data_IF_607468059841
#
_entry.id   IF_607468059841
#
_cell.length_a   1.000
_cell.length_b   1.000
_cell.length_c   1.000
_cell.angle_alpha   90.00
_cell.angle_beta   90.00
_cell.angle_gamma   90.00
#
_symmetry.space_group_name_H-M   'P 1'
#
loop_
_entity.id
_entity.type
_entity.pdbx_description
1 polymer ?
#
# COMPACT_ATOMS: atom_id res chain seq x y z
N UNK A 1 17.20 -47.36 -4.62
CA UNK A 1 17.19 -45.89 -4.28
C UNK A 1 18.33 -44.88 -4.44
N UNK A 2 19.39 -45.49 -3.97
CA UNK A 2 20.29 -44.65 -3.60
C UNK A 2 20.87 -43.89 -5.33
N UNK A 3 19.91 -44.32 -6.29
CA UNK A 3 20.64 -43.29 -7.59
C UNK A 3 19.95 -42.13 -8.23
N UNK A 4 18.46 -41.74 -7.78
CA UNK A 4 17.97 -40.75 -7.93
C UNK A 4 18.41 -39.48 -7.22
N UNK A 5 18.37 -39.37 -5.74
CA UNK A 5 19.00 -38.78 -4.92
C UNK A 5 20.52 -38.29 -6.07
N UNK A 6 21.59 -39.15 -5.88
CA UNK A 6 22.73 -38.57 -6.72
C UNK A 6 22.36 -38.23 -7.92
N UNK A 7 21.30 -38.53 -8.70
CA UNK A 7 21.37 -38.11 -9.68
C UNK A 7 21.31 -36.34 -10.12
N UNK A 8 20.22 -36.26 -8.91
CA UNK A 8 19.98 -34.67 -8.77
C UNK A 8 21.02 -34.05 -8.27
N UNK A 9 22.04 -34.66 -7.22
CA UNK A 9 22.64 -33.36 -7.14
C UNK A 9 23.78 -33.35 -7.53
N UNK A 10 24.44 -34.35 -8.39
CA UNK A 10 24.83 -34.23 -9.58
C UNK A 10 24.76 -33.22 -10.48
N UNK A 11 23.94 -32.99 -11.08
CA UNK A 11 22.95 -32.16 -11.65
C UNK A 11 23.37 -30.33 -11.09
N UNK A 12 22.85 -30.71 -9.79
CA UNK A 12 22.97 -28.94 -9.38
C UNK A 12 24.25 -28.56 -8.76
N UNK A 13 25.14 -29.81 -8.62
CA UNK A 13 26.67 -29.05 -8.14
C UNK A 13 27.05 -28.83 -9.74
N UNK A 14 26.60 -29.41 -11.53
CA UNK A 14 27.22 -29.12 -12.42
C UNK A 14 27.01 -27.62 -12.88
N UNK A 15 25.90 -27.80 -12.46
CA UNK A 15 25.03 -25.89 -12.73
C UNK A 15 25.90 -24.94 -11.72
N UNK A 16 25.79 -25.74 -10.42
CA UNK A 16 27.22 -24.52 -9.70
C UNK A 16 27.94 -24.16 -10.45
N UNK A 17 29.05 -25.10 -11.40
CA UNK A 17 30.30 -24.98 -11.76
C UNK A 17 30.39 -24.43 -13.34
N UNK A 18 29.04 -24.18 -13.71
CA UNK A 18 28.46 -23.67 -14.92
C UNK A 18 28.62 -21.83 -15.18
N UNK A 19 28.13 -21.73 -14.00
CA UNK A 19 28.00 -19.99 -13.36
C UNK A 19 28.88 -19.16 -13.29
N UNK A 20 29.97 -19.23 -14.30
CA UNK A 20 31.02 -18.41 -14.43
C UNK A 20 30.48 -17.04 -14.75
N UNK A 21 29.98 -15.78 -13.72
CA UNK A 21 29.68 -14.60 -14.49
C UNK A 21 28.24 -14.53 -15.27
N UNK A 22 27.04 -14.28 -15.03
CA UNK A 22 26.58 -13.19 -16.10
C UNK A 22 25.09 -14.51 -15.56
N UNK A 23 24.40 -14.03 -14.14
CA UNK A 23 23.05 -14.20 -14.01
C UNK A 23 22.25 -13.22 -14.21
N UNK A 24 21.09 -13.58 -15.31
CA UNK A 24 19.94 -12.42 -15.55
C UNK A 24 19.11 -12.63 -14.58
N UNK A 25 18.63 -11.74 -14.04
CA UNK A 25 17.54 -11.67 -12.90
C UNK A 25 16.69 -12.73 -13.19
N UNK A 26 15.89 -12.81 -14.55
CA UNK A 26 14.80 -13.30 -14.66
C UNK A 26 15.12 -15.08 -14.96
N UNK A 27 16.45 -15.46 -15.27
CA UNK A 27 16.89 -16.83 -15.14
C UNK A 27 17.14 -17.11 -13.79
N UNK A 28 17.10 -16.29 -12.88
CA UNK A 28 17.58 -17.33 -11.57
C UNK A 28 16.38 -17.66 -10.69
N UNK A 29 15.13 -17.20 -10.98
CA UNK A 29 13.82 -18.03 -10.62
C UNK A 29 13.25 -19.17 -11.10
N UNK A 30 13.52 -19.48 -12.77
CA UNK A 30 13.34 -20.29 -13.76
C UNK A 30 14.05 -21.60 -12.43
N UNK A 31 15.49 -21.49 -12.16
CA UNK A 31 16.21 -22.64 -11.85
C UNK A 31 15.99 -22.81 -10.28
N UNK A 32 15.49 -22.19 -9.52
CA UNK A 32 14.77 -22.44 -8.33
C UNK A 32 13.50 -23.03 -8.23
N UNK A 33 12.16 -22.64 -9.54
CA UNK A 33 11.31 -23.74 -9.61
C UNK A 33 11.70 -24.88 -9.94
N UNK A 34 12.26 -24.99 -11.16
CA UNK A 34 12.74 -26.57 -11.16
C UNK A 34 12.81 -27.58 -10.38
N UNK A 35 13.93 -26.79 -9.53
CA UNK A 35 14.60 -27.51 -8.78
C UNK A 35 13.40 -28.23 -7.58
N UNK A 36 12.36 -27.52 -6.71
CA UNK A 36 11.34 -27.42 -6.33
C UNK A 36 10.54 -28.16 -7.08
N UNK A 37 9.88 -28.13 -7.96
CA UNK A 37 9.68 -29.50 -9.05
C UNK A 37 9.80 -30.55 -8.92
N UNK A 38 11.33 -30.53 -9.14
CA UNK A 38 12.02 -31.77 -9.52
C UNK A 38 11.86 -32.63 -7.77
N UNK A 39 12.15 -32.12 -7.14
CA UNK A 39 11.56 -32.53 -5.54
C UNK A 39 10.42 -33.20 -5.17
N UNK A 40 9.25 -32.42 -5.37
CA UNK A 40 7.99 -33.14 -5.02
C UNK A 40 7.65 -33.88 -6.47
N UNK A 41 7.75 -34.17 -7.28
CA UNK A 41 7.67 -35.49 -8.40
C UNK A 41 9.06 -36.51 -7.96
N UNK A 42 10.04 -36.49 -7.46
CA UNK A 42 10.94 -37.64 -6.71
C UNK A 42 10.01 -38.06 -5.21
N UNK A 43 9.91 -37.24 -4.67
CA UNK A 43 9.10 -37.35 -2.95
C UNK A 43 7.98 -38.22 -3.42
N UNK A 44 7.12 -37.92 -4.16
CA UNK A 44 5.96 -38.55 -5.29
C UNK A 44 6.19 -40.26 -5.60
N UNK A 45 7.18 -40.27 -6.00
CA UNK A 45 7.73 -41.48 -6.64
C UNK A 45 7.80 -42.39 -5.81
N UNK A 46 8.64 -42.03 -4.67
CA UNK A 46 9.21 -42.61 -3.73
C UNK A 46 7.98 -43.12 -2.74
N UNK A 47 7.15 -42.14 -2.69
CA UNK A 47 5.82 -42.74 -1.36
C UNK A 47 4.85 -43.87 -2.61
N UNK A 48 4.52 -43.59 -4.26
CA UNK A 48 4.16 -44.78 -4.65
C UNK A 48 4.89 -45.97 -4.44
N UNK A 49 6.35 -46.19 -4.73
CA UNK A 49 7.27 -47.61 -4.92
C UNK A 49 7.17 -47.83 -3.38
N UNK A 50 7.50 -46.88 -1.87
CA UNK A 50 7.53 -48.01 -1.02
C UNK A 50 6.39 -48.26 -0.18
N UNK A 51 5.14 -47.33 -0.87
CA UNK A 51 4.05 -47.40 0.43
C UNK A 51 2.72 -48.30 -0.37
N UNK A 52 2.94 -48.34 -1.64
CA UNK A 52 1.54 -49.03 -2.64
C UNK A 52 1.01 -47.89 -2.38
N UNK A 53 0.79 -46.82 -2.33
CA UNK A 53 -0.41 -45.66 -2.67
C UNK A 53 -0.65 -45.62 -3.86
N UNK A 54 -1.85 -45.82 -4.57
CA UNK A 54 -2.53 -45.11 -5.71
C UNK A 54 -1.86 -43.91 -6.07
N UNK A 55 -1.23 -43.84 -7.37
CA UNK A 55 -0.48 -42.69 -8.42
C UNK A 55 -1.63 -41.35 -7.96
N UNK A 56 -3.04 -41.69 -8.55
CA UNK A 56 -3.90 -40.48 -8.97
C UNK A 56 -3.66 -39.70 -7.39
N UNK A 57 -4.36 -39.73 -6.33
CA UNK A 57 -4.08 -39.15 -5.51
C UNK A 57 -2.68 -38.15 -5.05
N UNK A 58 -2.16 -38.79 -5.07
CA UNK A 58 -0.04 -38.29 -5.26
C UNK A 58 -0.11 -36.89 -6.20
N UNK A 59 -0.45 -37.40 -7.58
CA UNK A 59 -0.76 -36.38 -8.75
C UNK A 59 -1.47 -34.98 -8.25
N UNK A 60 -3.00 -35.74 -8.11
CA UNK A 60 -4.12 -34.55 -7.58
C UNK A 60 -2.99 -33.44 -6.74
N UNK A 61 -2.69 -34.09 -5.36
CA UNK A 61 -2.07 -32.99 -4.24
C UNK A 61 -1.36 -32.17 -4.87
N UNK A 62 -0.25 -32.81 -5.59
CA UNK A 62 0.51 -31.94 -6.16
C UNK A 62 0.18 -30.90 -7.39
N UNK A 63 -0.87 -31.30 -7.99
CA UNK A 63 -1.63 -29.96 -8.54
C UNK A 63 -2.50 -29.16 -8.28
N UNK A 64 -3.24 -29.53 -6.80
CA UNK A 64 -3.67 -28.36 -5.92
C UNK A 64 -2.78 -27.64 -5.32
N UNK A 65 -1.52 -27.87 -5.32
CA UNK A 65 -0.09 -26.87 -4.77
C UNK A 65 0.00 -26.26 -5.65
N UNK A 66 0.19 -26.77 -6.91
CA UNK A 66 0.42 -25.51 -7.86
C UNK A 66 -0.44 -24.48 -8.31
N UNK A 67 -1.90 -24.90 -8.11
CA UNK A 67 -2.79 -24.12 -8.68
C UNK A 67 -3.03 -23.12 -7.45
N UNK A 68 -3.15 -23.64 -6.50
CA UNK A 68 -2.85 -22.54 -5.21
C UNK A 68 -2.31 -21.53 -5.62
N UNK A 69 -1.01 -21.76 -5.45
CA UNK A 69 0.04 -21.19 -5.39
C UNK A 69 -0.06 -19.85 -6.49
N UNK A 70 -0.49 -20.09 -8.27
CA UNK A 70 -0.74 -19.82 -9.12
C UNK A 70 -1.76 -18.76 -8.53
N UNK A 71 -3.16 -19.12 -8.12
CA UNK A 71 -4.10 -18.29 -7.34
C UNK A 71 -3.19 -16.78 -6.53
N UNK A 72 -2.69 -17.33 -5.45
CA UNK A 72 -1.77 -17.01 -4.50
C UNK A 72 -1.33 -15.45 -5.18
N UNK A 73 -0.15 -16.29 -6.06
CA UNK A 73 0.45 -15.26 -6.78
C UNK A 73 -0.46 -14.05 -7.75
N UNK A 74 -1.55 -14.52 -7.81
CA UNK A 74 -2.24 -13.43 -8.73
C UNK A 74 -3.00 -12.52 -7.52
N UNK A 75 -3.12 -12.63 -6.36
CA UNK A 75 -3.85 -11.71 -5.49
C UNK A 75 -2.65 -10.86 -4.83
N UNK A 76 -0.98 -11.11 -5.06
CA UNK A 76 -0.31 -10.01 -4.96
C UNK A 76 -0.13 -8.59 -5.40
N UNK A 77 -0.36 -8.30 -6.58
CA UNK A 77 -0.96 -6.88 -6.76
C UNK A 77 -1.87 -6.09 -6.25
N UNK A 78 -3.25 -7.24 -5.66
CA UNK A 78 -3.78 -6.08 -4.91
C UNK A 78 -3.45 -5.28 -3.31
N UNK A 79 -2.46 -5.94 -2.87
CA UNK A 79 -1.81 -5.48 -1.78
C UNK A 79 -1.76 -3.94 -1.75
N UNK A 80 -0.55 -3.63 -3.54
CA UNK A 80 -0.16 -2.35 -3.24
C UNK A 80 -1.65 -1.06 -3.28
N UNK A 81 -2.57 -2.06 -4.05
CA UNK A 81 -4.04 -0.81 -4.33
C UNK A 81 -4.33 -0.51 -2.73
N UNK A 82 -4.51 -1.66 -1.77
CA UNK A 82 -4.69 -1.21 -0.20
C UNK A 82 -4.07 -0.17 0.19
N UNK A 83 -2.71 -0.58 0.24
CA UNK A 83 -1.62 0.13 0.65
C UNK A 83 -2.17 2.06 0.10
N UNK A 84 -1.99 1.90 -0.86
CA UNK A 84 -2.60 3.46 -1.60
C UNK A 84 -3.84 3.59 -1.36
N UNK A 85 -5.11 2.77 -1.05
CA UNK A 85 -5.78 3.35 -0.25
C UNK A 85 -6.07 4.07 1.32
N UNK A 86 -5.11 2.98 2.02
CA UNK A 86 -4.91 3.62 3.37
C UNK A 86 -4.25 4.42 3.78
N UNK A 87 -3.08 5.24 2.68
CA UNK A 87 -2.56 6.27 2.81
C UNK A 87 -3.97 7.79 2.61
N UNK A 88 -4.90 6.93 1.53
CA UNK A 88 -5.41 8.23 1.23
C UNK A 88 -6.81 8.53 2.20
N UNK A 89 -7.33 7.04 3.17
CA UNK A 89 -7.80 7.00 4.03
C UNK A 89 -7.19 8.20 5.13
N UNK A 90 -6.31 8.06 5.56
CA UNK A 90 -5.62 8.40 6.74
C UNK A 90 -5.28 9.98 6.28
N UNK A 91 -5.45 10.51 5.28
CA UNK A 91 -5.42 12.09 4.87
C UNK A 91 -7.08 12.28 5.40
N UNK A 92 -8.15 11.85 4.78
CA UNK A 92 -9.20 12.26 4.89
C UNK A 92 -9.53 12.18 6.88
N UNK A 93 -9.48 11.37 7.54
CA UNK A 93 -9.13 11.20 8.84
C UNK A 93 -8.71 12.32 9.86
N UNK A 94 -6.95 12.68 9.39
CA UNK A 94 -6.40 13.58 9.60
C UNK A 94 -7.36 15.28 9.44
N UNK A 95 -7.74 15.51 8.48
CA UNK A 95 -9.03 16.18 8.04
C UNK A 95 -10.72 16.37 8.90
N UNK A 96 -10.96 14.84 9.24
CA UNK A 96 -12.00 15.07 9.82
C UNK A 96 -11.81 15.19 11.29
N UNK A 97 -10.70 14.91 12.28
CA UNK A 97 -10.11 15.08 13.41
C UNK A 97 -9.74 16.30 13.41
N UNK A 98 -9.81 17.32 12.73
CA UNK A 98 -9.04 18.75 13.20
C UNK A 98 -10.64 19.20 13.42
N UNK A 99 -9.76 20.02 14.89
CA UNK A 99 -10.78 20.54 15.18
C UNK A 99 -10.64 22.24 14.63
N UNK A 100 -11.38 22.48 13.85
CA UNK A 100 -11.45 24.44 14.03
C UNK A 100 -11.03 25.25 14.99
N UNK A 101 -10.53 26.67 14.88
CA UNK A 101 -10.52 27.47 16.02
C UNK A 101 -11.48 28.51 15.63
N UNK A 102 -12.40 28.68 14.60
CA UNK A 102 -13.61 28.84 14.41
C UNK A 102 -14.59 28.10 14.15
N UNK A 103 -15.69 27.86 15.53
CA UNK A 103 -15.97 27.01 15.34
C UNK A 103 -18.08 27.44 14.50
N UNK A 104 -18.08 27.10 13.88
CA UNK A 104 -19.51 27.49 12.88
C UNK A 104 -20.72 26.78 13.39
N UNK A 105 -20.64 25.84 14.15
CA UNK A 105 -21.80 24.95 14.66
C UNK A 105 -21.71 25.33 16.18
N UNK A 106 -20.82 26.15 17.31
CA UNK A 106 -21.02 26.69 18.03
C UNK A 106 -21.97 27.36 18.43
N UNK A 107 -23.10 26.68 19.08
CA UNK A 107 -24.53 27.68 19.35
C UNK A 107 -24.06 28.95 20.74
N UNK A 108 -22.84 28.87 21.06
CA UNK A 108 -22.17 29.93 22.03
C UNK A 108 -22.71 31.25 21.59
N UNK A 109 -22.82 31.96 20.15
CA UNK A 109 -23.03 32.78 18.97
C UNK A 109 -23.81 33.62 20.58
N UNK A 110 -23.83 35.14 20.70
CA UNK A 110 -25.33 35.86 21.32
C UNK A 110 -26.14 36.10 19.98
N UNK A 111 -27.11 35.76 19.79
CA UNK A 111 -28.60 36.29 19.08
C UNK A 111 -28.88 37.49 19.61
N UNK A 112 -28.83 38.26 18.79
CA UNK A 112 -29.23 39.46 19.20
C UNK A 112 -30.72 39.76 18.09
N UNK A 113 -32.23 39.95 18.58
CA UNK A 113 -32.83 40.50 18.42
C UNK A 113 -33.40 41.54 17.44
N UNK A 114 -32.20 42.68 17.83
CA UNK A 114 -32.41 44.10 17.30
C UNK A 114 -31.03 44.37 16.59
N UNK A 115 -30.29 44.66 15.61
CA UNK A 115 -29.80 44.69 15.14
C UNK A 115 -29.48 46.55 14.38
N UNK A 116 -28.96 47.19 15.29
CA UNK A 116 -28.73 48.43 14.92
C UNK A 116 -27.08 48.24 14.28
N UNK A 117 -27.03 48.71 12.66
CA UNK A 117 -25.75 48.31 11.74
C UNK A 117 -24.54 49.15 11.99
N UNK A 118 -24.47 49.72 13.42
CA UNK A 118 -22.95 50.35 13.69
C UNK A 118 -22.04 49.18 13.60
N UNK A 119 -20.90 49.45 13.23
CA UNK A 119 -19.73 48.51 12.99
C UNK A 119 -18.84 49.64 12.93
N UNK A 120 -18.28 49.36 14.72
CA UNK A 120 -16.96 50.11 14.64
C UNK A 120 -15.63 48.86 14.52
N UNK A 121 -14.56 49.04 14.18
CA UNK A 121 -13.43 48.32 13.98
C UNK A 121 -12.33 48.97 14.67
N UNK A 122 -11.52 48.76 15.86
CA UNK A 122 -10.40 49.45 16.35
C UNK A 122 -9.89 48.47 16.57
N UNK A 123 -8.84 49.67 15.65
CA UNK A 123 -7.00 48.83 15.63
C UNK A 123 -6.75 47.52 14.79
N UNK A 124 -7.55 46.67 14.05
CA UNK A 124 -7.20 45.74 13.69
C UNK A 124 -5.71 45.46 12.78
N UNK A 125 -5.52 44.68 13.17
CA UNK A 125 -4.02 43.93 12.48
C UNK A 125 -4.59 42.53 11.66
N UNK A 126 -4.87 42.28 10.66
CA UNK A 126 -5.26 41.31 9.82
C UNK A 126 -3.90 40.82 9.13
N UNK A 127 -3.68 39.83 8.27
CA UNK A 127 -2.92 38.72 7.98
C UNK A 127 -3.22 37.85 7.59
N UNK A 128 -3.54 37.70 6.12
CA UNK A 128 -4.09 36.22 5.62
C UNK A 128 -3.47 34.59 5.79
N UNK A 129 -3.46 34.02 6.12
CA UNK A 129 -2.22 32.77 6.99
C UNK A 129 -1.73 32.38 5.61
N UNK A 130 -1.93 32.33 4.23
CA UNK A 130 -1.43 31.94 3.16
C UNK A 130 -0.50 32.77 2.91
N UNK A 131 -0.41 34.03 3.13
CA UNK A 131 0.59 35.43 2.83
C UNK A 131 1.27 35.97 4.02
N UNK A 132 1.90 35.84 4.86
CA UNK A 132 1.86 36.27 6.03
C UNK A 132 3.29 37.32 6.19
N UNK A 133 3.97 37.98 4.88
CA UNK A 133 4.36 39.10 4.29
C UNK A 133 3.69 40.06 3.71
N UNK A 134 2.74 39.96 3.91
CA UNK A 134 1.70 40.89 3.26
C UNK A 134 0.52 40.99 4.88
N UNK A 135 1.15 41.98 5.98
CA UNK A 135 0.67 42.72 6.66
C UNK A 135 -0.34 43.85 6.85
N UNK A 136 -1.47 44.11 6.75
CA UNK A 136 -1.87 45.26 6.60
C UNK A 136 -2.20 45.75 7.91
N UNK A 137 -1.28 46.88 8.45
CA UNK A 137 -1.07 47.53 9.39
C UNK A 137 -1.79 49.10 8.94
N UNK A 138 -2.70 49.64 9.77
CA UNK A 138 -3.74 50.57 9.48
C UNK A 138 -4.96 50.68 8.02
N UNK A 139 -5.64 50.11 8.18
CA UNK A 139 -6.91 50.03 7.28
C UNK A 139 -7.32 51.61 7.42
N UNK A 140 -7.22 52.75 6.61
CA UNK A 140 -7.85 54.18 7.42
C UNK A 140 -9.50 54.16 6.35
N UNK A 141 -10.58 54.71 7.30
CA UNK A 141 -11.72 54.29 6.81
C UNK A 141 -12.71 55.39 5.72
N UNK A 142 -12.00 56.66 5.64
CA UNK A 142 -12.60 57.64 4.85
C UNK A 142 -12.80 57.29 3.52
N UNK A 143 -12.46 56.29 3.09
CA UNK A 143 -12.45 55.98 1.67
C UNK A 143 -13.32 54.65 1.61
N UNK A 144 -13.73 53.95 2.53
CA UNK A 144 -14.32 52.82 2.27
C UNK A 144 -15.93 53.06 2.80
N UNK A 145 -15.97 53.89 3.32
CA UNK A 145 -17.34 53.71 3.49
C UNK A 145 -18.70 54.91 2.57
N UNK A 146 -17.66 55.61 1.54
CA UNK A 146 -17.77 55.74 0.18
C UNK A 146 -18.42 54.48 -0.72
N UNK A 147 -17.47 53.44 -0.77
CA UNK A 147 -18.11 52.40 -1.93
C UNK A 147 -19.24 51.46 -1.76
N UNK A 148 -19.70 51.44 -0.34
CA UNK A 148 -20.75 50.77 0.12
C UNK A 148 -21.77 51.45 0.56
N UNK A 149 -21.84 52.72 0.17
CA UNK A 149 -23.44 53.71 -0.05
C UNK A 149 -23.99 53.73 -1.43
#
# INVERSE_FOLDING_TARGET
MRVCVWSSVRVCEEEKKRRGNGVSKNGMSSFSVCSIYGRYVCAGIILVANRGESGGPVFISALCVVLGGLSCMSALPNISLITEATIAAARIFELIDRVPQIDSEDGKGKILAYIRGDIEFKELTFSYPSRPDIRQDQISWSSVILVLK
#
